data_IF_383097843328
#
_entry.id   IF_383097843328
#
_cell.length_a   1.000
_cell.length_b   1.000
_cell.length_c   1.000
_cell.angle_alpha   90.00
_cell.angle_beta   90.00
_cell.angle_gamma   90.00
#
_symmetry.space_group_name_H-M   'P 1'
#
loop_
_entity.id
_entity.type
_entity.pdbx_description
1 polymer ?
#
# COMPACT_ATOMS: atom_id res chain seq x y z
N UNK A 1 -26.09 -9.71 21.29
CA UNK A 1 -24.79 -9.49 21.32
C UNK A 1 -24.27 -9.02 22.75
N UNK A 2 -23.07 -10.18 23.31
CA UNK A 2 -22.58 -9.88 24.51
C UNK A 2 -21.58 -8.63 24.21
N UNK A 3 -21.27 -8.34 25.40
CA UNK A 3 -20.40 -7.26 25.69
C UNK A 3 -18.50 -7.70 24.99
N UNK A 4 -18.29 -9.03 25.59
CA UNK A 4 -17.19 -9.25 24.62
C UNK A 4 -17.53 -9.97 23.35
N UNK A 5 -18.49 -9.90 22.54
CA UNK A 5 -18.42 -10.41 21.03
C UNK A 5 -18.45 -8.94 20.23
N UNK A 6 -19.03 -7.82 21.21
CA UNK A 6 -18.52 -6.79 20.65
C UNK A 6 -16.59 -5.48 20.73
N UNK A 7 -16.24 -6.52 21.49
CA UNK A 7 -15.12 -6.19 22.19
C UNK A 7 -14.01 -7.09 20.79
N UNK A 8 -14.61 -7.98 20.64
CA UNK A 8 -13.89 -9.12 19.81
C UNK A 8 -13.91 -8.72 18.05
N UNK A 9 -15.20 -8.23 17.86
CA UNK A 9 -15.53 -7.94 16.57
C UNK A 9 -14.53 -6.65 16.27
N UNK A 10 -14.20 -5.71 16.89
CA UNK A 10 -13.50 -4.47 16.92
C UNK A 10 -12.41 -4.93 16.65
N UNK A 11 -11.66 -5.58 17.26
CA UNK A 11 -10.44 -6.13 17.53
C UNK A 11 -10.01 -7.14 15.95
N UNK A 12 -11.17 -7.61 15.90
CA UNK A 12 -10.81 -8.32 14.32
C UNK A 12 -10.89 -7.26 13.02
N UNK A 13 -11.83 -6.32 12.94
CA UNK A 13 -11.75 -5.01 12.14
C UNK A 13 -10.47 -4.26 11.95
N UNK A 14 -9.91 -4.24 13.10
CA UNK A 14 -8.68 -3.40 13.09
C UNK A 14 -7.47 -4.08 13.00
N UNK A 15 -7.64 -5.61 13.56
CA UNK A 15 -6.45 -6.51 13.08
C UNK A 15 -5.62 -6.20 11.58
N UNK A 16 -6.53 -6.28 10.46
CA UNK A 16 -5.61 -6.21 9.63
C UNK A 16 -5.30 -4.93 9.09
N UNK A 17 -5.83 -3.91 9.44
CA UNK A 17 -5.24 -3.16 9.40
C UNK A 17 -3.82 -2.91 10.01
N UNK A 18 -3.63 -3.17 11.37
CA UNK A 18 -2.46 -3.05 11.95
C UNK A 18 -1.75 -3.89 11.05
N UNK A 19 -1.77 -5.18 10.93
CA UNK A 19 -0.93 -6.19 10.23
C UNK A 19 -0.82 -5.54 8.42
N UNK A 20 -1.26 -4.79 7.64
CA UNK A 20 -1.09 -3.91 6.81
C UNK A 20 0.26 -2.86 6.78
N UNK A 21 0.08 -1.99 7.97
CA UNK A 21 1.20 -1.11 8.15
C UNK A 21 2.48 -1.82 8.95
N UNK A 22 2.49 -2.70 9.55
CA UNK A 22 3.54 -3.60 9.82
C UNK A 22 4.12 -3.97 9.07
N UNK A 23 3.26 -4.52 7.55
CA UNK A 23 4.24 -5.09 6.14
C UNK A 23 5.15 -3.80 5.78
N UNK A 24 3.88 -2.84 5.73
CA UNK A 24 4.47 -1.73 4.95
C UNK A 24 5.55 -1.18 5.52
N UNK A 25 6.14 -1.17 6.84
CA UNK A 25 7.14 -0.51 7.34
C UNK A 25 7.97 -0.89 7.58
N UNK A 26 7.88 -2.66 7.61
CA UNK A 26 9.43 -4.06 7.02
C UNK A 26 9.77 -3.79 5.63
N UNK A 27 8.67 -3.11 4.42
CA UNK A 27 9.20 -2.95 3.03
C UNK A 27 10.15 -1.36 3.38
N UNK A 28 9.47 -0.41 4.14
CA UNK A 28 10.43 0.89 3.92
C UNK A 28 11.78 0.62 4.61
N UNK A 29 11.65 -0.29 5.76
CA UNK A 29 13.27 -0.45 6.63
C UNK A 29 14.14 -1.41 5.81
N UNK A 30 13.60 -1.81 4.69
CA UNK A 30 14.62 -2.75 4.01
C UNK A 30 14.54 -1.86 2.48
N UNK A 31 14.11 -0.97 2.42
CA UNK A 31 14.33 -0.20 1.15
C UNK A 31 15.36 0.99 1.51
N UNK A 32 15.26 1.79 2.84
CA UNK A 32 15.84 2.96 3.36
C UNK A 32 17.36 2.44 3.13
N UNK A 33 18.17 0.53 3.04
CA UNK A 33 19.10 0.25 2.96
C UNK A 33 19.90 0.98 1.55
N UNK A 34 19.03 1.17 0.68
CA UNK A 34 19.45 1.30 -0.74
C UNK A 34 20.23 2.82 -0.81
N UNK A 35 21.39 2.56 -1.56
CA UNK A 35 22.12 4.20 -1.89
C UNK A 35 21.19 5.67 -1.98
N UNK A 36 21.98 6.45 -1.53
CA UNK A 36 21.26 7.85 -1.95
C UNK A 36 20.88 7.97 -3.17
N UNK A 37 21.17 7.04 -4.49
CA UNK A 37 21.24 7.20 -5.82
C UNK A 37 19.43 6.69 -6.13
N UNK A 38 19.02 6.40 -4.78
CA UNK A 38 17.28 5.83 -4.80
C UNK A 38 16.66 6.63 -4.32
N UNK A 39 15.77 7.50 -4.63
CA UNK A 39 14.58 7.72 -4.21
C UNK A 39 13.01 6.94 -4.24
N UNK A 40 12.68 7.26 -2.36
CA UNK A 40 11.79 6.12 -2.15
C UNK A 40 10.75 7.20 -1.95
N UNK A 41 10.03 6.90 -2.25
CA UNK A 41 8.21 7.74 -1.93
C UNK A 41 7.22 6.88 -1.38
N UNK A 42 6.67 6.89 0.07
CA UNK A 42 6.05 6.21 0.10
C UNK A 42 4.40 6.76 0.40
N UNK A 43 3.31 6.02 0.55
CA UNK A 43 1.99 6.68 0.23
C UNK A 43 1.70 7.89 -1.00
N UNK A 44 2.08 7.26 -2.13
CA UNK A 44 2.18 7.80 -3.72
C UNK A 44 0.81 7.74 -3.40
N UNK A 45 0.00 8.91 -3.62
CA UNK A 45 -1.60 9.01 -4.19
C UNK A 45 -1.67 10.38 -5.27
N UNK A 46 -2.16 10.17 -6.48
CA UNK A 46 -2.67 11.09 -7.52
C UNK A 46 -4.03 11.27 -7.67
N UNK A 47 -4.36 12.48 -7.95
CA UNK A 47 -5.30 12.95 -8.42
C UNK A 47 -5.59 13.41 -10.12
N UNK A 48 -6.64 12.59 -10.75
CA UNK A 48 -6.29 13.24 -12.32
C UNK A 48 -7.36 14.15 -12.68
N UNK A 49 -7.62 15.49 -13.29
CA UNK A 49 -8.62 16.05 -13.92
C UNK A 49 -7.96 16.45 -15.21
N UNK A 50 -8.56 16.78 -16.42
CA UNK A 50 -9.59 15.29 -16.35
C UNK A 50 -8.87 13.97 -16.03
N UNK A 51 -10.05 13.12 -15.82
CA UNK A 51 -9.90 11.49 -15.38
C UNK A 51 -9.28 10.66 -16.59
N UNK A 52 -8.26 10.19 -16.48
CA UNK A 52 -7.18 9.13 -17.29
C UNK A 52 -8.53 7.84 -17.81
N UNK A 53 -9.26 8.40 -19.36
CA UNK A 53 -9.89 7.15 -19.75
C UNK A 53 -8.82 5.80 -19.93
N UNK A 54 -9.16 4.85 -19.20
CA UNK A 54 -9.11 3.68 -19.83
C UNK A 54 -10.01 2.60 -20.45
N UNK A 55 -9.02 2.59 -21.57
CA UNK A 55 -10.12 2.06 -22.81
C UNK A 55 -10.30 0.02 -22.75
N UNK A 56 -9.16 -0.15 -21.91
CA UNK A 56 -9.64 -1.54 -21.90
C UNK A 56 -10.89 -2.28 -20.92
N UNK A 57 -10.85 -1.33 -19.58
CA UNK A 57 -12.31 -1.79 -18.62
C UNK A 57 -13.45 -0.22 -19.28
N UNK A 58 -13.10 0.09 -20.28
CA UNK A 58 -13.82 1.47 -20.35
C UNK A 58 -14.68 2.56 -19.54
N UNK A 59 -13.62 2.45 -18.51
CA UNK A 59 -13.79 3.50 -17.49
C UNK A 59 -12.62 4.81 -17.33
N UNK A 60 -13.21 4.99 -16.16
CA UNK A 60 -11.98 6.75 -16.27
C UNK A 60 -11.73 6.91 -14.59
N UNK A 61 -10.28 6.51 -14.53
CA UNK A 61 -9.00 6.60 -13.57
C UNK A 61 -9.48 7.79 -13.19
N UNK A 62 -9.65 8.38 -11.63
CA UNK A 62 -9.86 9.12 -11.47
C UNK A 62 -8.45 9.90 -10.39
N UNK A 63 -7.67 8.85 -9.43
CA UNK A 63 -7.07 8.83 -8.61
C UNK A 63 -6.30 7.00 -8.73
N UNK A 64 -5.11 7.08 -8.48
CA UNK A 64 -4.00 5.96 -7.79
C UNK A 64 -3.73 6.08 -6.62
N UNK A 65 -3.19 5.10 -6.18
CA UNK A 65 -2.19 5.07 -4.58
C UNK A 65 -1.82 4.04 -4.86
N UNK A 66 -0.45 4.48 -4.79
CA UNK A 66 0.77 3.19 -4.23
C UNK A 66 1.46 3.10 -3.10
N UNK A 67 1.66 1.86 -2.63
CA UNK A 67 2.19 1.79 -1.71
C UNK A 67 3.98 2.11 -1.51
N UNK A 68 4.88 2.00 -2.23
CA UNK A 68 5.69 2.66 -2.13
C UNK A 68 6.39 2.74 -4.03
N UNK A 69 6.64 4.34 -4.52
CA UNK A 69 7.22 4.75 -5.30
C UNK A 69 8.90 4.58 -5.61
N UNK A 70 9.67 3.62 -6.38
CA UNK A 70 10.94 3.92 -6.20
C UNK A 70 11.22 4.28 -7.17
N UNK A 71 12.52 5.28 -7.76
CA UNK A 71 12.76 5.81 -8.67
C UNK A 71 14.40 5.42 -8.41
N UNK A 72 15.50 4.91 -9.23
CA UNK A 72 16.35 4.45 -9.21
C UNK A 72 16.65 4.52 -10.76
N UNK A 73 18.41 4.93 -10.90
CA UNK A 73 19.37 4.74 -11.66
C UNK A 73 19.05 3.77 -12.88
N UNK A 74 18.47 2.73 -12.39
CA UNK A 74 17.75 1.16 -13.16
C UNK A 74 16.32 1.50 -13.57
N UNK A 75 15.89 2.53 -13.12
CA UNK A 75 14.55 2.57 -13.40
C UNK A 75 13.24 2.73 -12.54
N UNK A 76 11.98 2.62 -12.38
CA UNK A 76 10.76 2.67 -11.94
C UNK A 76 10.40 1.98 -10.90
N UNK A 77 10.30 1.49 -10.34
CA UNK A 77 9.30 0.39 -9.66
C UNK A 77 8.31 0.50 -8.58
N UNK A 78 7.24 0.33 -9.18
CA UNK A 78 5.99 0.22 -7.76
C UNK A 78 5.55 -0.87 -7.17
N UNK A 79 5.86 -0.50 -6.21
CA UNK A 79 5.85 -2.04 -5.18
C UNK A 79 4.88 -1.93 -3.90
N UNK A 80 3.81 -2.99 -3.93
CA UNK A 80 2.81 -3.42 -3.74
C UNK A 80 3.31 -4.22 -2.34
N UNK A 81 2.73 -3.89 -1.16
CA UNK A 81 2.87 -4.91 0.53
C UNK A 81 1.66 -5.40 0.61
N UNK A 82 1.53 -6.71 0.55
CA UNK A 82 0.68 -7.68 1.10
C UNK A 82 1.63 -8.33 2.38
N UNK A 83 0.95 -8.45 3.59
CA UNK A 83 1.73 -8.93 4.60
C UNK A 83 0.52 -10.65 4.94
N UNK A 84 1.18 -11.42 4.60
CA UNK A 84 0.73 -12.85 4.64
C UNK A 84 0.54 -13.72 6.12
N UNK A 85 -0.36 -14.34 6.66
CA UNK A 85 0.36 -15.43 7.76
C UNK A 85 0.89 -16.71 6.77
N UNK A 86 1.52 -17.52 7.34
CA UNK A 86 1.67 -18.66 6.15
C UNK A 86 0.71 -19.86 6.94
N UNK A 87 0.30 -19.43 7.95
CA UNK A 87 -1.10 -20.54 8.32
C UNK A 87 -3.16 -20.15 7.95
N UNK A 88 -2.75 -19.46 6.83
CA UNK A 88 -4.16 -19.23 6.46
C UNK A 88 -4.26 -18.96 4.89
#
# INVERSE_FOLDING_TARGET
MTELENKQRVIDEVKNSIYGALGEHKVVKELENLSDENILINDFALTFHPAIYNRQENDYIKSIQIDHLLVTPSGIFIIETKNWSENH
#
